data_IF_455767389203
#
_entry.id   IF_455767389203
#
_cell.length_a   1.000
_cell.length_b   1.000
_cell.length_c   1.000
_cell.angle_alpha   90.00
_cell.angle_beta   90.00
_cell.angle_gamma   90.00
#
_symmetry.space_group_name_H-M   'P 1'
#
loop_
_entity.id
_entity.type
_entity.pdbx_description
1 polymer ?
#
# COMPACT_ATOMS: atom_id res chain seq x y z
N UNK A 1 26.87 -9.46 -9.51
CA UNK A 1 25.91 -9.51 -8.82
C UNK A 1 25.07 -8.50 -9.87
N UNK A 2 24.66 -8.66 -11.44
CA UNK A 2 24.27 -8.15 -12.14
C UNK A 2 23.21 -7.46 -11.71
N UNK A 3 23.56 -5.53 -11.90
CA UNK A 3 22.17 -4.88 -11.56
C UNK A 3 21.09 -4.99 -12.08
N UNK A 4 20.19 -5.21 -11.86
CA UNK A 4 18.73 -5.24 -12.27
C UNK A 4 18.70 -3.84 -13.27
N UNK A 5 19.45 -2.57 -13.43
CA UNK A 5 19.74 -1.80 -14.55
C UNK A 5 20.14 -2.71 -15.79
N UNK A 6 20.96 -3.66 -15.93
CA UNK A 6 21.54 -4.26 -17.23
C UNK A 6 20.34 -5.62 -17.49
N UNK A 7 19.40 -6.01 -16.59
CA UNK A 7 18.53 -6.91 -17.40
C UNK A 7 17.24 -5.87 -17.80
N UNK A 8 17.23 -4.86 -17.57
CA UNK A 8 16.24 -4.18 -18.22
C UNK A 8 16.87 -3.82 -19.91
N UNK A 9 17.92 -3.28 -20.18
CA UNK A 9 18.23 -2.77 -21.45
C UNK A 9 18.32 -3.82 -22.75
N UNK A 10 18.53 -5.05 -22.15
CA UNK A 10 18.56 -6.16 -22.99
C UNK A 10 17.50 -6.89 -23.72
N UNK A 11 16.11 -6.53 -23.19
CA UNK A 11 14.74 -6.67 -23.25
C UNK A 11 14.34 -6.33 -24.11
N UNK A 12 14.68 -4.85 -24.61
CA UNK A 12 14.37 -3.65 -25.48
C UNK A 12 14.86 -3.62 -26.87
N UNK A 13 16.20 -4.88 -27.18
CA UNK A 13 16.38 -5.23 -28.77
C UNK A 13 15.73 -5.96 -29.46
N UNK A 14 14.77 -6.59 -28.75
CA UNK A 14 13.64 -7.89 -29.58
C UNK A 14 12.17 -7.22 -29.94
N UNK A 15 11.78 -6.36 -29.94
CA UNK A 15 10.59 -5.86 -30.24
C UNK A 15 10.83 -4.37 -31.57
N UNK A 16 11.44 -4.87 -32.06
CA UNK A 16 11.39 -3.94 -33.57
C UNK A 16 11.05 -4.70 -34.74
N UNK A 17 9.36 -4.83 -34.21
CA UNK A 17 8.61 -5.04 -35.77
C UNK A 17 8.28 -4.21 -36.52
N UNK A 18 8.27 -3.91 -37.77
CA UNK A 18 7.59 -3.03 -38.81
C UNK A 18 6.94 -2.47 -38.88
N UNK A 19 6.78 -1.54 -37.86
CA UNK A 19 5.47 -0.77 -37.68
C UNK A 19 6.24 1.13 -37.75
N UNK A 20 6.61 1.39 -39.17
CA UNK A 20 7.40 2.91 -38.92
C UNK A 20 6.20 3.91 -39.29
N UNK A 21 5.42 3.62 -38.42
CA UNK A 21 3.78 4.43 -37.94
C UNK A 21 5.00 5.46 -37.21
N UNK A 22 5.11 7.14 -37.28
CA UNK A 22 5.61 7.70 -36.36
C UNK A 22 5.14 8.06 -35.00
N UNK A 23 3.75 7.65 -34.88
CA UNK A 23 3.01 7.32 -34.08
C UNK A 23 3.70 6.36 -32.86
N UNK A 24 4.05 5.40 -33.61
CA UNK A 24 4.54 3.91 -32.82
C UNK A 24 5.90 4.95 -31.80
N UNK A 25 6.83 5.32 -32.73
CA UNK A 25 8.01 5.75 -32.62
C UNK A 25 7.89 6.85 -31.11
N UNK A 26 6.58 7.57 -31.63
CA UNK A 26 6.72 8.71 -30.32
C UNK A 26 6.12 7.68 -28.92
N UNK A 27 5.14 6.71 -29.36
CA UNK A 27 4.67 5.87 -27.94
C UNK A 27 5.85 4.84 -27.33
N UNK A 28 6.64 5.12 -28.40
CA UNK A 28 8.13 3.84 -27.42
C UNK A 28 8.63 4.86 -26.73
N UNK A 29 9.22 6.27 -27.50
CA UNK A 29 9.90 7.00 -26.47
C UNK A 29 9.45 7.65 -25.53
N UNK A 30 7.86 7.70 -25.24
CA UNK A 30 7.06 8.17 -23.97
C UNK A 30 7.13 6.86 -23.34
N UNK A 31 7.30 5.52 -23.29
CA UNK A 31 7.36 4.60 -22.51
C UNK A 31 8.59 4.29 -22.07
N UNK A 32 9.64 4.51 -22.87
CA UNK A 32 11.06 4.30 -22.64
C UNK A 32 11.49 5.41 -21.79
N UNK A 33 10.86 6.83 -21.34
CA UNK A 33 11.25 8.14 -20.47
C UNK A 33 10.58 7.87 -19.43
N UNK A 34 9.31 7.00 -19.52
CA UNK A 34 8.30 6.58 -18.25
C UNK A 34 9.22 5.91 -17.51
N UNK A 35 9.71 4.74 -17.76
CA UNK A 35 10.58 3.21 -17.08
C UNK A 35 11.89 4.39 -16.79
N UNK A 36 12.78 4.93 -17.64
CA UNK A 36 14.08 5.48 -17.09
C UNK A 36 13.95 6.33 -15.58
N UNK A 37 12.71 7.18 -15.97
CA UNK A 37 12.17 7.75 -14.60
C UNK A 37 11.62 7.29 -13.23
N UNK A 38 10.66 6.14 -14.39
CA UNK A 38 10.44 5.47 -12.74
C UNK A 38 12.12 4.86 -12.01
N UNK A 39 12.75 4.17 -12.42
CA UNK A 39 14.31 4.07 -11.59
C UNK A 39 15.17 5.22 -11.22
N UNK A 40 14.58 6.04 -11.92
CA UNK A 40 15.26 7.62 -10.96
C UNK A 40 14.53 7.63 -10.00
N UNK A 41 13.28 7.59 -9.88
CA UNK A 41 12.39 7.90 -8.47
C UNK A 41 12.66 6.98 -7.80
N UNK A 42 13.08 6.04 -8.06
CA UNK A 42 13.19 4.74 -7.37
C UNK A 42 14.91 5.07 -6.71
N UNK A 43 15.61 5.20 -7.31
CA UNK A 43 17.03 5.19 -6.65
C UNK A 43 16.64 6.86 -5.96
N UNK A 44 16.02 7.71 -5.78
CA UNK A 44 16.21 9.14 -5.09
C UNK A 44 15.65 8.69 -3.48
N UNK A 45 14.67 7.60 -3.67
CA UNK A 45 13.97 7.14 -2.84
C UNK A 45 14.94 6.25 -1.89
N UNK A 46 16.28 5.53 -2.52
CA UNK A 46 16.90 5.12 -1.51
C UNK A 46 18.08 5.82 -0.89
N UNK A 47 18.23 7.05 -1.41
CA UNK A 47 19.44 8.57 -1.27
C UNK A 47 18.98 9.30 0.49
N UNK A 48 17.64 8.71 1.15
CA UNK A 48 17.28 9.66 1.61
C UNK A 48 17.19 8.41 3.45
N UNK A 49 17.53 7.47 3.03
CA UNK A 49 17.67 6.21 3.93
C UNK A 49 19.46 6.16 4.71
N UNK A 50 20.17 7.30 4.81
CA UNK A 50 21.48 7.38 5.44
C UNK A 50 20.78 6.72 7.02
N UNK A 51 21.40 5.50 7.26
CA UNK A 51 21.33 5.04 8.88
C UNK A 51 21.94 5.92 9.97
N UNK A 52 21.25 6.91 10.45
CA UNK A 52 22.38 7.81 11.07
C UNK A 52 23.12 6.30 12.45
N UNK A 53 24.29 6.32 12.21
CA UNK A 53 24.71 5.39 12.70
C UNK A 53 25.40 5.34 14.33
N UNK A 54 24.46 5.39 14.92
CA UNK A 54 24.40 5.33 16.44
C UNK A 54 25.06 3.50 16.56
N UNK A 55 26.22 3.78 16.24
CA UNK A 55 27.70 2.84 16.93
C UNK A 55 27.04 1.96 18.07
N UNK A 56 26.16 1.49 17.81
CA UNK A 56 26.44 0.16 18.90
C UNK A 56 27.22 -1.09 19.45
N UNK A 57 27.65 -0.99 20.11
CA UNK A 57 29.24 -1.98 20.51
C UNK A 57 28.81 -3.39 20.23
N UNK A 58 29.52 -4.08 19.91
CA UNK A 58 29.16 -5.69 20.14
C UNK A 58 29.61 -5.92 21.15
N UNK A 59 28.54 -6.35 22.40
CA UNK A 59 29.16 -7.37 23.57
C UNK A 59 28.84 -8.64 22.96
N UNK A 60 29.86 -9.28 22.57
CA UNK A 60 30.23 -10.87 22.80
C UNK A 60 29.04 -11.21 23.69
N UNK A 61 28.18 -12.47 23.17
CA UNK A 61 27.68 -13.65 24.33
C UNK A 61 27.94 -14.87 23.66
N UNK A 62 28.94 -15.37 24.03
CA UNK A 62 29.11 -16.86 23.50
C UNK A 62 28.46 -17.62 24.23
N UNK A 63 28.50 -18.88 23.58
CA UNK A 63 28.13 -20.07 24.83
C UNK A 63 26.87 -21.05 24.64
N UNK A 64 27.01 -22.12 23.29
CA UNK A 64 26.56 -23.24 23.97
C UNK A 64 25.36 -23.32 23.05
N UNK A 65 25.33 -25.03 21.85
CA UNK A 65 24.75 -25.60 22.61
C UNK A 65 23.95 -26.85 23.00
N UNK A 66 22.82 -27.18 21.85
CA UNK A 66 22.70 -29.16 22.41
C UNK A 66 21.21 -29.03 22.00
N UNK A 67 20.22 -30.45 21.11
CA UNK A 67 19.71 -30.98 21.12
C UNK A 67 19.05 -31.40 22.21
N UNK A 68 18.12 -32.18 22.21
CA UNK A 68 16.63 -32.96 21.46
C UNK A 68 15.78 -33.01 21.54
N UNK A 69 14.95 -33.87 20.79
CA UNK A 69 13.44 -33.91 20.81
C UNK A 69 13.39 -34.75 21.65
N UNK A 70 11.73 -34.59 22.32
CA UNK A 70 11.04 -35.25 23.22
C UNK A 70 9.35 -34.37 22.90
N UNK A 71 8.76 -35.13 22.42
CA UNK A 71 7.39 -36.26 22.92
C UNK A 71 7.13 -36.41 24.51
N UNK A 72 5.48 -36.10 24.41
CA UNK A 72 4.77 -36.98 25.17
C UNK A 72 3.70 -36.47 26.20
N UNK A 73 2.97 -36.46 26.89
CA UNK A 73 2.17 -36.72 27.74
C UNK A 73 1.12 -34.97 27.95
N UNK A 74 0.13 -35.27 27.88
CA UNK A 74 -0.98 -34.51 28.60
C UNK A 74 -1.33 -34.28 30.12
N UNK A 75 -1.32 -33.38 30.73
CA UNK A 75 -1.82 -33.11 32.02
C UNK A 75 -3.77 -33.39 32.34
N UNK A 76 -4.20 -34.35 32.66
CA UNK A 76 -5.32 -33.85 32.81
C UNK A 76 -5.71 -32.87 34.35
N UNK A 77 -6.43 -32.07 34.34
CA UNK A 77 -6.75 -31.03 35.27
C UNK A 77 -7.94 -31.10 35.70
N UNK A 78 -8.65 -31.07 37.00
CA UNK A 78 -9.46 -31.41 37.79
C UNK A 78 -10.41 -29.54 37.47
N UNK A 79 -11.37 -29.98 37.95
CA UNK A 79 -12.63 -28.73 38.19
C UNK A 79 -12.28 -27.70 39.35
N UNK A 80 -11.87 -26.31 39.48
CA UNK A 80 -12.05 -25.20 40.38
C UNK A 80 -13.22 -25.09 40.70
N UNK A 81 -13.64 -24.82 41.71
CA UNK A 81 -15.18 -23.89 41.88
C UNK A 81 -15.02 -22.92 41.90
N UNK A 82 -16.01 -22.09 41.79
CA UNK A 82 -16.51 -20.71 40.58
C UNK A 82 -16.83 -19.94 41.96
N UNK A 83 -15.58 -18.98 42.05
CA UNK A 83 -15.75 -18.17 42.62
C UNK A 83 -16.35 -16.09 41.94
N UNK A 84 -17.28 -15.75 42.70
CA UNK A 84 -18.07 -14.91 41.58
C UNK A 84 -16.78 -13.34 42.18
N UNK A 85 -15.90 -13.15 41.53
CA UNK A 85 -15.21 -12.37 41.49
C UNK A 85 -15.97 -10.96 40.55
N UNK A 86 -16.38 -9.71 41.62
CA UNK A 86 -16.85 -8.75 41.38
C UNK A 86 -15.56 -7.94 41.37
N UNK A 87 -15.67 -7.69 39.59
CA UNK A 87 -14.79 -6.94 39.31
C UNK A 87 -15.60 -5.56 39.42
N UNK A 88 -14.92 -4.05 39.68
CA UNK A 88 -15.90 -3.17 39.51
C UNK A 88 -16.49 -2.33 38.21
N UNK A 89 -17.28 -2.13 38.12
CA UNK A 89 -18.20 -1.41 36.77
C UNK A 89 -17.09 -0.39 36.32
N UNK A 90 -16.05 -1.04 35.61
CA UNK A 90 -15.09 0.38 35.12
C UNK A 90 -16.12 1.46 34.19
N UNK A 91 -16.74 2.47 34.99
CA UNK A 91 -17.77 3.28 34.31
C UNK A 91 -16.62 4.95 34.11
N UNK A 92 -15.43 4.53 32.84
CA UNK A 92 -15.10 5.40 33.00
C UNK A 92 -14.53 5.40 31.66
N UNK A 93 -14.71 6.70 31.18
CA UNK A 93 -14.39 6.84 29.34
C UNK A 93 -15.52 6.88 28.74
N UNK A 94 -16.65 7.66 28.36
CA UNK A 94 -17.32 8.42 27.33
C UNK A 94 -17.08 9.77 27.02
N UNK A 95 -16.05 10.44 27.62
CA UNK A 95 -15.49 11.16 27.03
C UNK A 95 -14.22 11.49 25.69
N UNK A 96 -14.84 11.17 25.24
CA UNK A 96 -13.83 11.20 23.69
C UNK A 96 -14.28 10.84 22.17
N UNK A 97 -15.47 10.41 21.85
CA UNK A 97 -16.38 9.69 20.70
C UNK A 97 -17.08 10.73 19.87
N UNK A 98 -16.78 12.34 20.46
CA UNK A 98 -17.17 13.31 19.55
C UNK A 98 -16.00 13.49 18.63
N UNK A 99 -14.80 13.04 19.02
CA UNK A 99 -13.34 14.22 18.25
C UNK A 99 -13.14 12.76 17.11
N UNK A 100 -13.53 11.54 17.89
CA UNK A 100 -12.96 10.12 16.87
C UNK A 100 -14.32 10.19 15.75
N UNK A 101 -15.47 10.57 15.76
CA UNK A 101 -16.32 10.80 15.03
C UNK A 101 -16.44 11.57 13.92
N UNK A 102 -15.76 12.64 14.53
CA UNK A 102 -15.38 13.93 13.06
C UNK A 102 -13.95 13.32 12.28
N UNK A 103 -13.39 12.77 13.02
CA UNK A 103 -12.04 12.54 12.51
C UNK A 103 -12.77 10.91 11.36
N UNK A 104 -13.40 10.22 11.61
CA UNK A 104 -13.63 8.68 10.98
C UNK A 104 -14.85 9.51 9.78
N UNK A 105 -15.76 10.44 9.84
CA UNK A 105 -16.54 11.03 9.08
C UNK A 105 -15.82 11.53 7.81
N UNK A 106 -14.97 12.49 8.44
CA UNK A 106 -13.76 13.26 7.43
C UNK A 106 -12.72 12.49 6.71
N UNK A 107 -12.40 11.42 7.35
CA UNK A 107 -11.19 10.36 6.64
C UNK A 107 -12.69 9.22 5.55
N UNK A 108 -13.38 9.06 5.71
CA UNK A 108 -14.83 8.29 5.30
C UNK A 108 -14.75 9.36 3.76
N UNK A 109 -14.98 10.65 4.17
CA UNK A 109 -15.30 11.21 2.77
C UNK A 109 -14.29 11.37 1.73
N UNK A 110 -12.85 11.31 2.70
CA UNK A 110 -11.61 11.55 1.74
C UNK A 110 -11.77 10.01 0.69
N UNK A 111 -12.29 8.64 1.69
CA UNK A 111 -11.99 7.55 0.87
C UNK A 111 -12.96 7.57 -0.27
N UNK A 112 -14.34 8.31 0.22
CA UNK A 112 -15.02 8.38 -1.34
C UNK A 112 -14.09 8.74 -2.18
N UNK A 113 -13.53 9.63 -2.09
CA UNK A 113 -12.42 10.54 -3.23
C UNK A 113 -11.49 9.57 -4.13
N UNK A 114 -11.47 8.89 -3.47
CA UNK A 114 -10.51 7.50 -4.27
C UNK A 114 -10.79 6.46 -5.05
N UNK A 115 -12.08 6.59 -5.22
CA UNK A 115 -12.88 6.17 -5.92
C UNK A 115 -13.21 6.48 -7.57
N UNK A 116 -12.14 6.12 -8.20
CA UNK A 116 -12.14 6.60 -9.32
C UNK A 116 -11.75 5.55 -10.64
N UNK A 117 -12.10 5.34 -11.83
CA UNK A 117 -11.54 4.85 -13.14
C UNK A 117 -9.87 5.34 -13.42
N UNK A 118 -8.96 5.01 -13.26
CA UNK A 118 -7.77 5.26 -13.77
C UNK A 118 -7.22 4.06 -14.14
N UNK A 119 -6.10 3.90 -15.37
CA UNK A 119 -5.03 3.02 -15.99
C UNK A 119 -3.77 2.73 -15.34
N UNK A 120 -3.63 1.72 -14.98
CA UNK A 120 -2.52 1.43 -13.95
C UNK A 120 -1.24 0.63 -14.93
N UNK A 121 -0.07 0.82 -14.33
CA UNK A 121 1.53 0.50 -15.14
C UNK A 121 1.12 -0.97 -14.35
N UNK A 122 1.36 -2.13 -14.99
CA UNK A 122 1.87 -3.41 -14.64
C UNK A 122 3.28 -3.73 -13.67
N UNK A 123 3.42 -3.69 -12.41
CA UNK A 123 4.25 -3.56 -11.46
C UNK A 123 5.69 -4.85 -12.01
N UNK A 124 5.80 -5.51 -12.92
CA UNK A 124 6.60 -6.44 -13.48
C UNK A 124 6.35 -7.64 -14.12
N UNK A 125 7.08 -7.50 -14.96
CA UNK A 125 6.89 -8.86 -16.38
C UNK A 125 7.59 -8.54 -17.45
N UNK A 126 8.66 -9.21 -17.67
CA UNK A 126 9.02 -9.56 -19.18
C UNK A 126 8.19 -10.21 -19.84
N UNK A 127 7.14 -9.79 -20.25
CA UNK A 127 5.89 -9.70 -21.30
C UNK A 127 6.38 -8.11 -22.46
N UNK A 128 7.08 -8.36 -23.07
CA UNK A 128 7.02 -7.25 -24.32
C UNK A 128 6.21 -6.40 -24.52
N UNK A 129 4.76 -6.80 -24.14
CA UNK A 129 3.57 -5.95 -24.72
C UNK A 129 2.79 -5.87 -24.00
N UNK A 130 3.61 -5.16 -22.61
CA UNK A 130 2.50 -4.92 -21.28
C UNK A 130 1.62 -2.88 -21.81
N UNK A 131 0.55 -3.42 -22.23
CA UNK A 131 -0.30 -2.13 -22.04
C UNK A 131 -0.58 -2.19 -20.64
N UNK A 132 -1.06 -0.61 -20.46
CA UNK A 132 -1.72 0.05 -19.51
C UNK A 132 -2.94 -0.40 -19.32
N UNK A 133 -4.04 -1.52 -17.87
CA UNK A 133 -4.60 -1.81 -17.95
C UNK A 133 -5.92 -0.95 -17.26
N UNK A 134 -7.05 -0.33 -17.65
CA UNK A 134 -8.09 0.28 -17.29
C UNK A 134 -8.39 -0.35 -15.96
N UNK A 135 -8.59 0.26 -14.68
CA UNK A 135 -8.80 -0.26 -13.00
C UNK A 135 -10.02 0.67 -12.81
N UNK A 136 -10.64 0.12 -11.66
CA UNK A 136 -11.61 0.81 -11.09
C UNK A 136 -10.91 0.81 -9.67
N UNK A 137 -10.53 1.70 -8.81
CA UNK A 137 -10.04 1.73 -7.53
C UNK A 137 -11.14 2.12 -6.37
N UNK A 138 -10.64 1.69 -5.17
CA UNK A 138 -11.62 2.20 -3.99
C UNK A 138 -10.98 1.72 -2.87
N UNK A 139 -10.88 2.88 -2.12
CA UNK A 139 -10.42 2.17 -0.46
C UNK A 139 -11.76 1.52 0.08
N UNK A 140 -11.22 0.44 1.22
CA UNK A 140 -11.96 -0.38 1.38
C UNK A 140 -11.26 -0.70 3.52
N UNK A 141 -12.42 -0.37 4.12
CA UNK A 141 -12.05 -0.76 5.65
C UNK A 141 -11.85 -2.50 5.55
N UNK A 142 -11.15 -2.58 6.94
CA UNK A 142 -10.73 -3.86 7.06
C UNK A 142 -12.29 -4.61 7.48
N UNK A 143 -11.96 -6.03 6.87
CA UNK A 143 -13.19 -7.13 7.30
C UNK A 143 -13.35 -7.39 8.75
N UNK A 144 -12.97 -6.59 10.23
CA UNK A 144 -13.34 -7.59 11.58
C UNK A 144 -14.75 -7.36 11.96
N UNK A 145 -15.15 -8.73 12.89
CA UNK A 145 -16.58 -8.91 13.52
C UNK A 145 -15.98 -8.26 14.90
N UNK A 146 -17.24 -7.19 15.09
CA UNK A 146 -17.41 -6.59 16.42
C UNK A 146 -16.73 -5.34 16.78
N UNK A 147 -17.92 -4.40 16.55
CA UNK A 147 -17.64 -3.21 17.37
C UNK A 147 -18.38 -2.12 15.85
N UNK A 148 -19.42 -1.54 16.21
CA UNK A 148 -19.99 -0.36 15.47
C UNK A 148 -19.12 0.91 16.27
N UNK A 149 -18.84 0.81 17.35
CA UNK A 149 -18.09 2.19 18.08
C UNK A 149 -17.42 3.17 17.38
N UNK A 150 -17.20 4.04 17.38
CA UNK A 150 -16.46 5.28 16.52
C UNK A 150 -14.77 5.06 16.62
N UNK A 151 -14.63 4.72 17.69
CA UNK A 151 -13.09 3.51 17.91
C UNK A 151 -12.56 2.95 16.94
N UNK A 152 -13.71 1.98 17.05
CA UNK A 152 -13.54 0.27 15.87
C UNK A 152 -13.74 1.12 14.34
N UNK A 153 -14.17 1.78 13.96
CA UNK A 153 -14.66 2.70 12.56
C UNK A 153 -13.03 3.02 12.54
N UNK A 154 -12.40 3.81 13.26
CA UNK A 154 -11.35 4.61 13.22
C UNK A 154 -10.32 3.38 12.72
N UNK A 155 -10.12 2.08 14.08
CA UNK A 155 -9.04 1.27 13.46
C UNK A 155 -9.40 0.19 12.31
N UNK A 156 -10.41 0.25 12.07
CA UNK A 156 -11.14 -0.71 10.44
C UNK A 156 -10.48 0.02 9.47
N UNK A 157 -10.30 1.66 9.54
CA UNK A 157 -10.22 2.15 8.43
C UNK A 157 -8.36 2.45 8.65
N UNK A 158 -7.68 2.01 9.74
CA UNK A 158 -6.20 2.31 9.94
C UNK A 158 -6.13 0.73 9.12
N UNK A 159 -6.51 -0.20 9.49
CA UNK A 159 -6.32 -1.83 8.34
C UNK A 159 -6.99 -1.93 7.46
N UNK A 160 -7.19 -0.46 6.75
CA UNK A 160 -7.80 -0.40 5.72
C UNK A 160 -7.16 -0.69 4.87
N UNK A 161 -7.51 -0.87 3.18
CA UNK A 161 -6.82 -1.01 1.81
C UNK A 161 -7.80 -0.17 0.66
N UNK A 162 -6.12 -0.01 0.26
CA UNK A 162 -6.45 0.33 -1.56
C UNK A 162 -6.81 -0.83 -2.51
N UNK A 163 -8.31 -0.50 -2.82
CA UNK A 163 -8.26 -1.85 -3.70
C UNK A 163 -8.21 -1.64 -5.27
N UNK A 164 -8.14 -2.79 -6.45
CA UNK A 164 -8.74 -2.53 -7.59
C UNK A 164 -9.33 -3.18 -8.08
N UNK A 165 -10.51 -3.10 -8.54
CA UNK A 165 -10.96 -4.02 -9.68
C UNK A 165 -10.76 -3.84 -11.19
N UNK A 166 -11.20 -4.89 -12.31
CA UNK A 166 -11.02 -4.54 -13.88
C UNK A 166 -12.27 -3.21 -14.10
N UNK A 167 -13.33 -2.74 -13.63
CA UNK A 167 -14.12 -2.02 -13.88
C UNK A 167 -15.07 -1.61 -12.83
N UNK A 168 -15.96 -0.58 -12.21
CA UNK A 168 -16.43 -0.55 -11.54
C UNK A 168 -18.17 -1.21 -11.14
N UNK A 169 -18.25 -1.87 -11.77
CA UNK A 169 -19.06 -2.67 -12.00
C UNK A 169 -18.90 -4.26 -10.93
N UNK A 170 -17.66 -4.57 -11.30
CA UNK A 170 -17.19 -5.45 -10.80
C UNK A 170 -16.83 -4.86 -9.15
N UNK A 171 -16.79 -3.80 -8.65
CA UNK A 171 -16.71 -3.02 -7.57
C UNK A 171 -18.06 -3.53 -7.06
N UNK A 172 -18.98 -2.92 -7.87
CA UNK A 172 -21.03 -2.72 -7.41
C UNK A 172 -21.15 -4.16 -7.29
N UNK A 173 -20.87 -5.23 -7.59
CA UNK A 173 -20.98 -6.43 -7.58
C UNK A 173 -20.55 -7.20 -6.23
N UNK A 174 -19.55 -6.22 -5.36
CA UNK A 174 -18.62 -7.20 -4.82
C UNK A 174 -17.35 -8.12 -4.92
N UNK A 175 -17.25 -8.15 -6.00
CA UNK A 175 -16.71 -8.97 -6.78
C UNK A 175 -15.18 -9.07 -5.94
N UNK A 176 -14.32 -10.00 -6.45
CA UNK A 176 -13.11 -9.89 -5.38
C UNK A 176 -12.08 -9.22 -6.04
N UNK A 177 -11.27 -8.50 -5.14
CA UNK A 177 -10.40 -7.05 -6.10
C UNK A 177 -9.39 -8.04 -6.88
N UNK A 178 -8.87 -7.41 -7.71
CA UNK A 178 -7.57 -8.03 -8.85
C UNK A 178 -5.84 -7.92 -8.23
N UNK A 179 -6.46 -6.60 -7.10
CA UNK A 179 -5.42 -6.70 -6.06
C UNK A 179 -5.75 -5.27 -5.31
N UNK A 180 -4.51 -4.89 -4.22
CA UNK A 180 -4.55 -4.33 -3.19
C UNK A 180 -3.11 -3.82 -2.26
N UNK A 181 -3.59 -2.87 -2.16
CA UNK A 181 -2.41 -2.12 -1.07
C UNK A 181 -2.87 -1.74 -0.01
N UNK A 182 -2.05 -1.69 1.42
CA UNK A 182 -2.55 -1.29 2.34
C UNK A 182 -2.37 0.05 2.81
N UNK A 183 -3.21 0.97 3.19
CA UNK A 183 -3.28 2.49 3.70
C UNK A 183 -1.88 2.20 4.13
N UNK A 184 -1.71 2.19 5.45
CA UNK A 184 -0.79 2.06 6.15
C UNK A 184 0.67 2.08 5.59
N UNK A 185 0.81 0.98 4.36
CA UNK A 185 2.29 0.53 3.64
C UNK A 185 2.10 1.70 2.76
N UNK A 186 1.29 2.54 2.46
CA UNK A 186 1.44 3.81 1.68
C UNK A 186 2.66 5.29 2.40
N UNK A 187 3.73 4.71 1.71
CA UNK A 187 5.27 5.60 1.96
C UNK A 187 4.89 6.77 1.36
N UNK A 188 5.07 7.02 0.08
CA UNK A 188 4.84 8.03 -0.56
C UNK A 188 3.88 8.37 -1.82
N UNK A 189 3.23 9.13 -2.10
CA UNK A 189 2.71 10.02 -3.24
C UNK A 189 3.13 10.79 -3.86
N UNK A 190 3.66 10.54 -4.87
CA UNK A 190 4.48 11.46 -5.64
C UNK A 190 3.09 12.03 -7.38
N UNK A 191 3.15 13.49 -7.55
CA UNK A 191 1.76 13.76 -8.75
C UNK A 191 3.03 14.57 -9.93
N UNK A 192 3.48 14.67 -10.48
CA UNK A 192 4.58 15.05 -11.39
C UNK A 192 4.41 16.13 -12.39
N UNK A 193 4.98 17.34 -12.41
CA UNK A 193 4.43 18.43 -13.11
C UNK A 193 4.43 18.08 -14.97
N UNK A 194 5.92 17.03 -15.31
CA UNK A 194 5.83 16.72 -16.45
C UNK A 194 4.91 15.51 -16.78
N UNK A 195 4.55 14.67 -16.03
CA UNK A 195 3.30 13.91 -16.41
C UNK A 195 2.20 14.14 -15.70
N UNK A 196 1.62 15.17 -15.69
CA UNK A 196 0.49 15.75 -15.09
C UNK A 196 -0.98 15.19 -14.98
N UNK A 197 -1.17 13.74 -15.54
CA UNK A 197 -2.14 13.09 -15.36
C UNK A 197 -1.84 11.67 -14.87
N UNK A 198 -0.10 11.55 -14.21
CA UNK A 198 0.21 10.61 -13.82
C UNK A 198 0.46 10.51 -12.13
N UNK A 199 -0.21 9.62 -11.27
CA UNK A 199 -0.03 9.89 -10.08
C UNK A 199 1.26 8.38 -9.50
N UNK A 200 2.34 8.59 -9.23
CA UNK A 200 2.57 7.42 -8.59
C UNK A 200 2.66 6.85 -6.77
N UNK A 201 2.41 5.83 -6.47
CA UNK A 201 2.43 5.34 -4.97
C UNK A 201 3.30 4.49 -4.77
N UNK A 202 4.19 4.57 -3.99
CA UNK A 202 5.09 4.05 -3.00
C UNK A 202 4.60 3.30 -1.98
N UNK A 203 4.61 2.03 -1.85
CA UNK A 203 3.95 1.23 -1.22
C UNK A 203 5.14 0.33 -0.28
N UNK A 204 5.38 -0.03 0.89
CA UNK A 204 5.94 -1.22 1.02
C UNK A 204 5.29 -2.57 1.37
N UNK A 205 6.31 -2.98 0.32
CA UNK A 205 5.43 -4.69 0.29
C UNK A 205 6.25 -5.86 0.63
N UNK A 206 6.35 -6.80 1.60
CA UNK A 206 7.28 -7.52 2.03
C UNK A 206 8.79 -6.83 2.38
N UNK A 207 8.42 -6.04 2.87
CA UNK A 207 10.09 -5.43 3.25
C UNK A 207 10.31 -4.89 2.15
N UNK A 208 10.44 -4.75 0.63
CA UNK A 208 10.69 -4.09 -0.35
C UNK A 208 9.61 -2.95 -0.85
N UNK A 209 10.60 -1.77 -1.10
CA UNK A 209 9.46 -0.63 -1.72
C UNK A 209 9.28 -0.46 -3.16
N UNK A 210 8.09 -0.82 -3.18
CA UNK A 210 6.96 -1.13 -4.69
C UNK A 210 6.40 0.64 -4.92
N UNK A 211 6.25 0.35 -6.63
CA UNK A 211 5.70 1.90 -6.94
C UNK A 211 4.64 1.27 -7.87
N UNK A 212 3.45 1.98 -7.44
CA UNK A 212 2.38 1.52 -8.67
C UNK A 212 2.31 3.18 -8.94
N UNK A 213 2.26 2.74 -10.90
CA UNK A 213 1.82 4.38 -11.47
C UNK A 213 0.69 4.12 -11.94
N UNK A 214 -0.46 5.07 -11.65
CA UNK A 214 -1.48 5.44 -12.35
C UNK A 214 -1.99 6.89 -12.88
N UNK A 215 -2.71 6.42 -14.51
CA UNK A 215 -3.00 7.65 -15.35
C UNK A 215 -4.39 7.88 -15.73
N UNK A 216 -4.84 8.89 -14.84
CA UNK A 216 -5.74 9.60 -15.10
C UNK A 216 -6.18 9.63 -16.18
N UNK A 217 -7.43 10.28 -16.58
CA UNK A 217 -8.41 10.98 -17.81
C UNK A 217 -7.54 12.45 -17.91
N UNK A 218 -7.57 12.94 -17.14
CA UNK A 218 -7.10 14.48 -17.00
C UNK A 218 -6.01 14.52 -16.15
N UNK A 219 -5.44 15.91 -16.21
CA UNK A 219 -4.34 16.71 -14.97
C UNK A 219 -5.42 16.86 -13.61
N UNK A 220 -6.87 17.41 -13.70
CA UNK A 220 -7.35 17.90 -12.31
C UNK A 220 -7.47 17.01 -11.85
N UNK A 221 -7.75 15.46 -12.16
CA UNK A 221 -8.17 14.25 -11.75
C UNK A 221 -6.93 13.72 -10.62
N UNK A 222 -5.53 13.81 -11.82
CA UNK A 222 -4.88 13.20 -11.14
C UNK A 222 -4.39 14.03 -10.15
N UNK A 223 -4.60 15.58 -9.87
CA UNK A 223 -3.73 16.54 -8.59
C UNK A 223 -4.89 16.21 -7.71
N UNK A 224 -6.32 15.88 -7.91
CA UNK A 224 -7.39 16.04 -7.03
C UNK A 224 -7.18 14.21 -5.79
N UNK A 225 -6.90 13.57 -6.87
CA UNK A 225 -6.65 12.35 -6.35
C UNK A 225 -5.60 12.12 -5.85
N UNK A 226 -4.17 12.30 -6.18
CA UNK A 226 -3.01 12.43 -5.20
C UNK A 226 -3.01 13.48 -3.86
N UNK A 227 -3.83 14.59 -3.80
CA UNK A 227 -4.12 15.42 -2.71
C UNK A 227 -5.37 14.77 -1.65
N UNK A 228 -5.96 14.16 -2.24
CA UNK A 228 -6.88 13.34 -1.22
C UNK A 228 -6.38 11.90 -0.58
N UNK A 229 -5.66 11.36 -1.59
CA UNK A 229 -4.56 10.19 -0.80
C UNK A 229 -3.53 10.47 0.17
N UNK A 230 -2.60 11.83 0.05
CA UNK A 230 -2.10 12.48 0.71
C UNK A 230 -3.24 12.66 2.10
N UNK A 231 -3.81 13.45 1.89
CA UNK A 231 -4.43 13.64 3.04
C UNK A 231 -5.16 12.65 3.95
N UNK A 232 -5.74 11.48 3.33
CA UNK A 232 -5.89 9.92 4.36
C UNK A 232 -4.48 10.07 4.83
N UNK A 233 -3.46 9.24 4.21
CA UNK A 233 -2.15 9.16 4.58
C UNK A 233 -1.56 10.13 6.10
N UNK A 234 -1.78 11.32 5.73
CA UNK A 234 -1.66 11.90 6.90
C UNK A 234 -2.38 12.24 7.96
N UNK A 235 -4.16 11.72 7.68
CA UNK A 235 -4.74 11.71 9.04
C UNK A 235 -4.75 9.77 9.57
N UNK A 236 -4.14 8.86 8.67
CA UNK A 236 -4.13 7.65 9.41
C UNK A 236 -2.25 7.60 10.08
N UNK A 237 -1.58 9.05 9.94
CA UNK A 237 -0.46 9.11 10.70
C UNK A 237 -0.60 10.00 11.85
N UNK A 238 -1.96 10.52 12.08
CA UNK A 238 -2.05 11.13 13.42
C UNK A 238 -2.63 10.26 14.37
N UNK A 239 -3.44 9.54 13.81
CA UNK A 239 -3.92 8.33 14.89
C UNK A 239 -2.98 7.36 15.42
N UNK A 240 -1.90 7.15 14.59
CA UNK A 240 -0.52 6.24 14.78
C UNK A 240 0.07 6.39 16.52
N UNK A 241 0.13 7.67 16.99
CA UNK A 241 0.62 8.49 17.91
C UNK A 241 -0.52 7.88 19.29
#
# INVERSE_FOLDING_TARGET
>A
EMSLASLFLNSLCCARVHDDSPAAARKARDAEQAIARAAQLAAELEADDEPDSHEVSPMLTEVAHHAPATSSVAPSVSPMPHHPSMLPARSEVEADDSDTRLLVEKLESLMRGLQKESRKYPQSGKTNLSWTQSRYFAALPAEEPAGNSWACRWQRWFRGKLAYWKDKQSHLKQEAPKGWVNLMSIVKVTWDKDFPEEVAVGNMEDGQRKVMVLIFKNKADAKEWCGVLKAVRRMLEVGKR
#
